data_IF_525812815820
#
_entry.id   IF_525812815820
#
_cell.length_a   1.000
_cell.length_b   1.000
_cell.length_c   1.000
_cell.angle_alpha   90.00
_cell.angle_beta   90.00
_cell.angle_gamma   90.00
#
_symmetry.space_group_name_H-M   'P 1'
#
loop_
_entity.id
_entity.type
_entity.pdbx_description
1 polymer ?
#
# COMPACT_ATOMS: atom_id res chain seq x y z
N UNK A 1 -54.65 8.80 -29.53
CA UNK A 1 -53.35 7.88 -30.13
C UNK A 1 -52.96 7.64 -28.77
N UNK A 2 -53.17 6.29 -28.08
CA UNK A 2 -52.31 5.87 -27.25
C UNK A 2 -51.23 4.85 -27.78
N UNK A 3 -50.33 4.88 -27.61
CA UNK A 3 -49.06 3.56 -27.43
C UNK A 3 -47.79 4.15 -27.96
N UNK A 4 -47.29 5.20 -27.16
CA UNK A 4 -45.94 4.11 -27.01
C UNK A 4 -44.75 4.36 -25.89
N UNK A 5 -45.51 4.07 -25.09
CA UNK A 5 -44.35 3.61 -23.93
C UNK A 5 -44.36 1.75 -23.17
N UNK A 6 -43.22 1.61 -23.44
CA UNK A 6 -43.37 0.23 -23.38
C UNK A 6 -42.27 -0.72 -24.36
N UNK A 7 -41.29 0.15 -25.32
CA UNK A 7 -40.30 -1.29 -25.87
C UNK A 7 -39.18 -0.18 -26.34
N UNK A 8 -38.01 -0.45 -25.03
CA UNK A 8 -36.77 -0.17 -24.79
C UNK A 8 -35.92 -0.66 -24.29
N UNK A 9 -36.57 -1.00 -23.20
CA UNK A 9 -35.79 -2.14 -22.39
C UNK A 9 -35.47 -3.56 -22.41
N UNK A 10 -35.91 -4.10 -23.91
CA UNK A 10 -35.61 -5.36 -24.17
C UNK A 10 -35.13 -5.70 -24.97
N UNK A 11 -33.70 -4.90 -25.70
CA UNK A 11 -32.82 -4.83 -26.80
C UNK A 11 -31.12 -5.65 -26.08
N UNK A 12 -30.93 -5.20 -25.03
CA UNK A 12 -30.24 -5.70 -24.46
C UNK A 12 -29.69 -7.07 -24.23
N UNK A 13 -30.93 -7.85 -24.15
CA UNK A 13 -30.76 -9.39 -23.49
C UNK A 13 -30.74 -10.15 -24.78
N UNK A 14 -29.87 -9.86 -25.87
CA UNK A 14 -29.75 -10.99 -27.03
C UNK A 14 -28.43 -11.21 -27.01
N UNK A 15 -27.05 -11.50 -26.21
CA UNK A 15 -25.63 -11.20 -26.91
C UNK A 15 -24.89 -12.72 -26.27
N UNK A 16 -26.45 -13.43 -25.74
CA UNK A 16 -25.97 -15.08 -25.76
C UNK A 16 -26.32 -16.03 -26.34
N UNK A 17 -25.08 -16.18 -26.86
CA UNK A 17 -24.92 -17.68 -27.78
C UNK A 17 -23.82 -17.03 -28.98
N UNK A 18 -22.69 -16.90 -28.68
CA UNK A 18 -21.71 -17.36 -30.11
C UNK A 18 -20.12 -16.86 -29.60
N UNK A 19 -19.41 -17.60 -28.07
CA UNK A 19 -18.17 -18.01 -28.25
C UNK A 19 -17.79 -19.18 -27.31
N UNK A 20 -18.46 -19.48 -27.51
CA UNK A 20 -18.70 -21.41 -26.33
C UNK A 20 -16.86 -22.16 -27.46
N UNK A 21 -16.02 -21.54 -27.28
CA UNK A 21 -15.30 -22.45 -28.11
C UNK A 21 -13.49 -22.10 -27.75
N UNK A 22 -13.18 -22.61 -27.17
CA UNK A 22 -11.77 -22.65 -26.52
C UNK A 22 -11.28 -21.72 -24.85
N UNK A 23 -11.91 -21.94 -24.29
CA UNK A 23 -10.84 -21.92 -22.85
C UNK A 23 -11.02 -23.17 -22.24
N UNK A 24 -10.66 -23.94 -22.97
CA UNK A 24 -9.53 -25.20 -22.70
C UNK A 24 -8.32 -25.85 -23.03
N UNK A 25 -7.06 -24.65 -21.95
CA UNK A 25 -5.99 -24.86 -22.34
C UNK A 25 -5.04 -23.75 -21.14
N UNK A 26 -5.87 -23.39 -20.08
CA UNK A 26 -5.03 -22.48 -19.30
C UNK A 26 -5.67 -23.28 -17.88
N UNK A 27 -5.93 -24.60 -17.50
CA UNK A 27 -5.09 -24.88 -16.24
C UNK A 27 -3.97 -25.23 -16.28
N UNK A 28 -3.55 -24.06 -16.06
CA UNK A 28 -1.58 -23.70 -15.44
C UNK A 28 -1.81 -25.34 -14.54
N UNK A 29 -0.80 -25.88 -14.30
CA UNK A 29 -0.80 -26.62 -13.68
C UNK A 29 -0.33 -25.68 -12.52
N UNK A 30 -0.80 -25.43 -11.01
CA UNK A 30 -0.09 -24.93 -10.10
C UNK A 30 0.58 -26.18 -9.85
N UNK A 31 2.23 -26.12 -10.71
CA UNK A 31 2.91 -27.22 -9.93
C UNK A 31 3.60 -27.23 -8.99
N UNK A 32 2.83 -28.03 -8.16
CA UNK A 32 3.29 -28.54 -6.51
C UNK A 32 4.64 -28.54 -6.99
N UNK A 33 5.69 -28.25 -7.85
CA UNK A 33 7.16 -28.35 -7.73
C UNK A 33 7.41 -27.40 -6.88
N UNK A 34 8.31 -28.20 -5.85
CA UNK A 34 8.31 -27.35 -4.25
C UNK A 34 9.79 -26.43 -4.75
N UNK A 35 8.69 -25.14 -3.68
CA UNK A 35 9.65 -23.54 -4.21
C UNK A 35 10.86 -24.38 -3.40
N UNK A 36 12.70 -23.87 -4.68
CA UNK A 36 13.55 -24.67 -4.23
C UNK A 36 13.71 -23.83 -2.72
N UNK A 37 14.65 -24.60 -1.41
CA UNK A 37 14.54 -23.84 -0.41
C UNK A 37 15.63 -23.19 -1.06
N UNK A 38 15.73 -21.77 -1.28
CA UNK A 38 16.64 -21.00 -0.97
C UNK A 38 17.41 -21.32 0.51
N UNK A 39 18.88 -21.67 -0.18
CA UNK A 39 19.93 -21.97 1.18
C UNK A 39 19.98 -20.64 1.40
N UNK A 40 19.58 -20.10 2.83
CA UNK A 40 20.02 -18.80 3.49
C UNK A 40 21.15 -18.12 2.83
N UNK A 41 21.19 -16.80 2.51
CA UNK A 41 22.35 -15.86 2.71
C UNK A 41 22.86 -15.78 3.49
N UNK A 42 23.97 -16.80 4.09
CA UNK A 42 24.65 -16.79 5.48
C UNK A 42 25.70 -15.30 5.27
N UNK A 43 26.02 -15.07 4.14
CA UNK A 43 26.81 -13.98 4.34
C UNK A 43 26.09 -12.49 4.55
N UNK A 44 25.65 -11.76 5.47
CA UNK A 44 26.13 -10.73 6.12
C UNK A 44 27.32 -9.37 5.21
N UNK A 45 26.99 -9.16 4.17
CA UNK A 45 27.89 -8.01 3.55
C UNK A 45 28.10 -6.60 4.95
N UNK A 46 29.40 -7.10 5.45
CA UNK A 46 29.15 -5.73 6.35
C UNK A 46 29.49 -4.45 5.96
N UNK A 47 28.85 -4.01 5.08
CA UNK A 47 29.18 -2.15 4.60
C UNK A 47 28.42 -1.68 5.96
N UNK A 48 29.74 -0.91 5.93
CA UNK A 48 29.57 0.50 6.83
C UNK A 48 28.93 1.18 6.75
N UNK A 49 28.12 1.28 8.06
CA UNK A 49 26.53 2.24 8.39
C UNK A 49 26.51 3.57 7.32
N UNK A 50 26.15 3.43 6.72
CA UNK A 50 25.98 5.08 5.78
C UNK A 50 25.73 6.02 6.59
N UNK A 51 26.01 7.00 6.78
CA UNK A 51 26.30 8.53 7.55
C UNK A 51 25.17 9.23 6.76
N UNK A 52 25.17 9.30 6.35
CA UNK A 52 24.35 10.14 5.51
C UNK A 52 23.22 9.73 4.56
N UNK A 53 22.16 8.65 4.61
CA UNK A 53 20.95 8.33 4.33
C UNK A 53 20.18 8.70 4.56
N UNK A 54 19.65 9.86 3.25
CA UNK A 54 18.20 10.38 3.78
C UNK A 54 17.16 10.02 4.16
N UNK A 55 16.67 10.51 5.43
CA UNK A 55 15.37 9.51 6.04
C UNK A 55 14.40 10.87 6.28
N UNK A 56 13.31 11.04 6.48
CA UNK A 56 12.51 11.90 7.21
C UNK A 56 11.47 11.08 7.95
N UNK A 57 11.00 11.27 9.53
CA UNK A 57 9.92 11.39 9.96
C UNK A 57 8.47 12.39 9.06
N UNK A 58 7.75 11.46 9.70
CA UNK A 58 6.28 11.82 9.21
C UNK A 58 5.89 13.13 9.98
N UNK A 59 4.77 13.99 9.76
CA UNK A 59 4.43 14.50 10.54
C UNK A 59 3.09 15.05 10.10
N UNK A 60 2.06 14.48 11.16
CA UNK A 60 0.64 14.56 11.38
C UNK A 60 -0.13 13.42 10.83
N UNK A 61 -1.11 13.53 10.52
CA UNK A 61 -1.62 12.21 10.41
C UNK A 61 -2.82 12.58 8.83
N UNK A 62 -2.97 11.51 7.78
CA UNK A 62 -3.90 11.50 6.69
C UNK A 62 -5.01 10.70 7.00
N UNK A 63 -6.24 11.05 6.48
CA UNK A 63 -7.22 10.23 6.15
C UNK A 63 -6.58 8.59 6.64
N UNK A 64 -7.80 7.42 6.96
CA UNK A 64 -7.72 5.99 6.61
C UNK A 64 -8.52 6.33 4.77
N UNK A 65 -7.54 5.49 3.71
CA UNK A 65 -7.97 5.51 2.79
C UNK A 65 -8.21 4.17 2.33
N UNK A 66 -9.04 3.86 1.48
CA UNK A 66 -9.51 2.11 1.04
C UNK A 66 -9.11 2.40 -0.94
N UNK A 67 -8.61 3.19 -1.32
CA UNK A 67 -8.50 3.86 -2.48
C UNK A 67 -6.81 4.20 -2.97
N UNK A 68 -5.98 3.45 -3.10
CA UNK A 68 -4.64 3.42 -4.10
C UNK A 68 -4.34 4.57 -4.28
N UNK A 69 -4.91 5.12 -5.51
CA UNK A 69 -5.16 6.13 -6.13
C UNK A 69 -5.40 7.90 -4.94
N UNK A 70 -6.07 7.08 -4.39
CA UNK A 70 -6.44 8.27 -3.52
C UNK A 70 -5.28 8.57 -2.19
N UNK A 71 -4.94 7.53 -1.78
CA UNK A 71 -3.98 7.26 -0.79
C UNK A 71 -2.46 8.36 -1.59
N UNK A 72 -2.50 7.89 -2.65
CA UNK A 72 -1.22 8.25 -3.54
C UNK A 72 -1.44 9.69 -3.90
N UNK A 73 -2.70 10.01 -4.49
CA UNK A 73 -2.68 11.96 -4.84
C UNK A 73 -2.26 12.52 -3.15
N UNK A 74 -2.50 12.03 -2.30
CA UNK A 74 -2.39 13.10 -1.06
C UNK A 74 -1.76 12.88 -0.57
N UNK A 75 -0.60 11.63 -0.83
CA UNK A 75 0.72 11.61 -0.26
C UNK A 75 1.27 12.23 -1.28
N UNK A 76 1.16 11.99 -2.41
CA UNK A 76 2.37 13.17 -3.02
C UNK A 76 2.07 14.85 -3.14
N UNK A 77 0.72 15.30 -2.52
CA UNK A 77 0.41 16.76 -2.06
C UNK A 77 1.04 17.02 -0.84
N UNK A 78 1.33 15.63 0.12
CA UNK A 78 1.71 16.44 1.58
C UNK A 78 2.29 14.62 2.20
N UNK A 79 3.50 14.43 1.66
CA UNK A 79 4.92 14.04 1.53
C UNK A 79 5.02 13.10 3.12
N UNK A 80 4.67 13.94 3.79
CA UNK A 80 5.12 14.01 5.34
C UNK A 80 3.56 13.40 5.96
N UNK A 81 2.91 13.20 5.37
CA UNK A 81 1.38 12.43 6.85
C UNK A 81 2.42 11.20 6.75
N UNK A 82 1.71 10.68 8.44
CA UNK A 82 1.55 9.93 8.79
C UNK A 82 0.50 8.87 8.34
N UNK A 83 0.25 7.68 8.30
CA UNK A 83 -1.19 6.56 8.23
C UNK A 83 -1.38 6.89 9.43
N UNK A 84 -3.04 7.38 9.29
CA UNK A 84 -3.77 7.42 10.88
C UNK A 84 -3.58 6.16 11.67
N UNK A 85 -3.04 6.48 13.02
CA UNK A 85 -2.79 5.25 14.49
C UNK A 85 -1.20 5.22 13.60
N UNK A 86 -0.74 5.57 12.76
CA UNK A 86 0.63 5.20 13.15
C UNK A 86 1.84 5.90 13.74
N UNK A 87 3.24 5.92 14.40
CA UNK A 87 3.57 6.57 14.92
C UNK A 87 3.17 7.80 16.29
N UNK A 88 2.36 6.55 16.86
CA UNK A 88 1.70 7.27 18.35
C UNK A 88 2.40 6.44 19.08
N UNK A 89 2.69 7.55 20.64
CA UNK A 89 3.01 6.25 21.66
C UNK A 89 2.66 5.33 21.80
N UNK A 90 3.25 4.24 21.57
CA UNK A 90 2.56 2.64 21.92
C UNK A 90 3.31 1.92 22.84
N UNK A 91 3.33 1.16 23.55
CA UNK A 91 3.70 -0.05 24.09
C UNK A 91 2.67 -1.45 23.42
N UNK A 92 4.15 -1.95 23.10
CA UNK A 92 3.77 -3.40 22.57
C UNK A 92 2.95 -4.27 23.50
N UNK A 93 2.24 -4.81 23.26
CA UNK A 93 1.23 -6.48 23.99
C UNK A 93 2.93 -7.32 24.37
N UNK A 94 2.68 -7.68 25.53
CA UNK A 94 3.61 -8.63 25.95
C UNK A 94 3.96 -9.90 24.92
N UNK A 95 5.15 -10.12 24.71
CA UNK A 95 5.81 -10.82 23.60
C UNK A 95 5.55 -11.00 22.36
N UNK A 96 5.30 -9.57 22.06
CA UNK A 96 4.90 -9.36 20.50
C UNK A 96 5.92 -7.54 20.49
N UNK A 97 6.09 -7.35 19.38
CA UNK A 97 7.55 -6.57 18.54
C UNK A 97 6.67 -5.71 17.77
N UNK A 98 6.85 -4.01 17.99
CA UNK A 98 6.41 -3.10 17.12
C UNK A 98 6.50 -3.41 15.57
N UNK A 99 5.47 -3.26 14.96
CA UNK A 99 5.56 -3.59 13.59
C UNK A 99 6.00 -2.14 12.88
N UNK A 100 7.32 -1.91 12.07
CA UNK A 100 7.71 -0.90 10.90
C UNK A 100 7.03 -1.59 9.67
N UNK A 101 6.81 -0.69 8.98
CA UNK A 101 6.17 -0.37 7.71
C UNK A 101 7.41 0.10 6.61
N UNK A 102 7.96 -0.18 5.83
CA UNK A 102 8.39 0.50 4.80
C UNK A 102 8.23 0.45 3.36
N UNK A 103 8.02 1.62 3.27
CA UNK A 103 7.11 2.38 1.19
C UNK A 103 8.22 1.50 0.26
N UNK A 104 7.28 1.09 -0.65
CA UNK A 104 8.04 0.60 -2.09
C UNK A 104 8.76 1.99 -2.94
N UNK A 105 9.58 1.47 -3.69
CA UNK A 105 10.10 2.59 -4.65
C UNK A 105 8.74 3.42 -5.01
N UNK A 106 9.43 4.78 -4.95
CA UNK A 106 8.50 6.15 -5.70
C UNK A 106 7.54 6.35 -4.87
N UNK A 107 7.46 5.97 -3.65
CA UNK A 107 6.52 6.53 -2.95
C UNK A 107 6.53 7.23 -1.44
N UNK A 108 6.13 7.13 0.07
CA UNK A 108 6.01 7.65 0.76
C UNK A 108 4.81 6.93 2.19
N UNK A 109 5.26 6.74 3.00
CA UNK A 109 4.47 5.97 4.16
C UNK A 109 3.24 6.34 4.62
N UNK A 110 2.72 7.41 3.88
CA UNK A 110 1.31 7.03 4.15
C UNK A 110 0.97 6.84 2.42
N UNK A 111 1.51 7.39 1.36
CA UNK A 111 0.70 6.47 0.10
C UNK A 111 0.72 5.08 -0.30
N UNK A 112 1.98 4.77 0.92
CA UNK A 112 1.98 3.06 0.26
C UNK A 112 0.83 2.26 1.70
N UNK A 113 0.78 2.82 2.99
CA UNK A 113 -0.13 2.31 3.99
C UNK A 113 -1.36 3.05 4.76
N UNK A 114 -1.86 4.05 4.11
CA UNK A 114 -2.97 4.65 4.64
C UNK A 114 -4.12 3.80 4.70
N UNK A 115 -4.12 2.56 4.17
CA UNK A 115 -5.19 1.53 4.94
C UNK A 115 -4.50 0.63 5.67
N UNK A 116 -3.56 -0.18 5.06
CA UNK A 116 -3.20 -0.69 6.38
C UNK A 116 -2.58 -0.48 7.67
N UNK A 117 -1.90 0.48 8.09
CA UNK A 117 -1.05 0.80 9.46
C UNK A 117 -2.52 1.34 10.46
N UNK A 118 -3.92 2.07 9.51
CA UNK A 118 -5.21 1.93 10.45
C UNK A 118 -5.46 0.92 11.12
N UNK A 119 -5.45 -0.40 10.32
CA UNK A 119 -6.57 -1.28 10.33
C UNK A 119 -5.69 -1.95 11.67
N UNK A 120 -4.27 -2.32 11.49
CA UNK A 120 -2.74 -2.90 12.37
C UNK A 120 -3.62 -2.01 13.69
N UNK A 121 -3.19 -0.57 13.73
CA UNK A 121 -3.24 -0.11 14.68
C UNK A 121 -4.67 -0.05 15.29
N UNK A 122 -5.96 0.14 14.66
CA UNK A 122 -6.65 -0.91 15.01
C UNK A 122 -7.17 -2.07 15.90
N UNK A 123 -6.34 -3.39 15.73
CA UNK A 123 -6.10 -4.47 15.76
C UNK A 123 -5.13 -4.38 17.18
N UNK A 124 -4.37 -3.22 17.45
CA UNK A 124 -3.73 -2.98 19.17
C UNK A 124 -2.44 -3.23 18.59
N UNK A 125 -2.03 -3.40 17.38
CA UNK A 125 -0.39 -3.42 17.02
C UNK A 125 0.11 -1.89 17.55
N UNK A 126 1.65 -1.95 17.81
CA UNK A 126 2.06 -0.87 17.58
C UNK A 126 2.71 -0.36 15.93
N UNK A 127 2.22 0.80 15.55
CA UNK A 127 2.53 0.80 14.26
C UNK A 127 3.22 1.88 14.02
N UNK A 128 4.44 1.45 13.28
CA UNK A 128 5.62 2.88 12.90
C UNK A 128 6.51 2.87 11.33
N UNK A 129 6.88 3.91 10.90
CA UNK A 129 7.44 4.62 9.75
C UNK A 129 7.77 5.58 9.79
N UNK A 130 8.26 5.29 8.42
CA UNK A 130 9.28 6.89 8.11
C UNK A 130 9.35 6.68 6.54
N UNK A 131 9.94 8.16 5.73
CA UNK A 131 10.14 8.12 4.92
C UNK A 131 11.88 7.48 4.22
N UNK A 132 11.99 7.14 3.44
CA UNK A 132 13.38 7.23 2.81
C UNK A 132 13.83 6.81 1.54
N UNK A 133 15.03 7.51 0.80
CA UNK A 133 15.88 7.22 -0.49
C UNK A 133 14.92 8.18 -1.36
N UNK A 134 14.80 9.30 -1.01
CA UNK A 134 14.60 10.85 -1.19
C UNK A 134 16.24 11.38 -1.34
N UNK A 135 16.71 11.87 -2.52
CA UNK A 135 17.84 12.20 -2.49
C UNK A 135 17.97 13.60 -2.10
N UNK A 136 16.86 14.24 -1.92
CA UNK A 136 16.90 15.84 -1.42
C UNK A 136 16.68 15.80 0.23
N UNK A 137 17.08 16.41 0.77
CA UNK A 137 17.31 16.68 1.94
C UNK A 137 16.26 16.67 2.73
N UNK A 138 15.04 15.96 3.21
CA UNK A 138 13.83 16.04 3.76
C UNK A 138 14.28 16.07 4.97
N UNK A 139 14.49 17.75 5.94
CA UNK A 139 14.57 18.00 7.28
C UNK A 139 13.11 18.04 7.77
N UNK A 140 12.68 17.73 8.83
CA UNK A 140 10.93 18.24 9.29
C UNK A 140 10.47 19.50 8.62
N UNK A 141 11.38 20.67 8.38
CA UNK A 141 11.51 22.12 7.84
C UNK A 141 10.87 21.98 6.41
N UNK A 142 11.45 21.02 5.53
CA UNK A 142 10.85 20.19 4.41
C UNK A 142 9.77 19.87 4.29
N UNK A 143 9.59 19.01 5.04
CA UNK A 143 8.42 18.39 4.92
C UNK A 143 7.40 19.30 5.75
N UNK A 144 7.37 20.00 5.80
CA UNK A 144 6.15 21.11 6.57
C UNK A 144 5.31 21.62 5.38
N UNK A 145 4.25 20.56 4.72
CA UNK A 145 3.62 21.28 3.98
C UNK A 145 3.22 22.70 4.08
N UNK A 146 3.59 23.44 2.53
CA UNK A 146 3.15 24.75 2.47
C UNK A 146 1.66 25.15 3.21
N UNK A 147 1.30 25.99 4.38
CA UNK A 147 0.21 26.19 5.02
C UNK A 147 -0.27 27.16 3.67
#
# INVERSE_FOLDING_TARGET
MLSSLHSSTKKVAACVLAAATAIAGMTGAVGTAPQASAKPITTQVDLPAAKDVPWAETVGHGPKEDSFVQATLLGMANPALAPQGANVECTPRRGENPIVLLHGLNSNFYSTYARMAPELAAAGFCVYGFNYGDPRPMTAETATAPG
#
